data_IF_152531846595
#
_entry.id   IF_152531846595
#
_cell.length_a   1.000
_cell.length_b   1.000
_cell.length_c   1.000
_cell.angle_alpha   90.00
_cell.angle_beta   90.00
_cell.angle_gamma   90.00
#
_symmetry.space_group_name_H-M   'P 1'
#
loop_
_entity.id
_entity.type
_entity.pdbx_description
1 polymer ?
#
# COMPACT_ATOMS: atom_id res chain seq x y z
N UNK A 1 3.62 6.91 -6.12
CA UNK A 1 3.71 5.86 -4.73
C UNK A 1 3.02 4.83 -4.74
N UNK A 2 1.51 5.13 -3.97
CA UNK A 2 0.28 4.50 -3.79
C UNK A 2 0.07 3.55 -4.67
N UNK A 3 0.24 4.10 -6.19
CA UNK A 3 -0.02 3.34 -7.47
C UNK A 3 0.82 2.07 -7.71
N UNK A 4 2.31 2.15 -7.28
CA UNK A 4 2.93 1.33 -7.80
C UNK A 4 2.91 0.31 -6.60
N UNK A 5 2.42 0.51 -5.21
CA UNK A 5 2.68 0.01 -4.22
C UNK A 5 1.41 -1.27 -4.39
N UNK A 6 0.00 -0.66 -4.55
CA UNK A 6 -0.84 -1.01 -4.89
C UNK A 6 -0.61 -2.15 -6.57
N UNK A 7 0.20 -2.36 -7.37
CA UNK A 7 -0.02 -2.76 -8.36
C UNK A 7 1.23 -3.99 -8.06
N UNK A 8 1.89 -3.91 -7.17
CA UNK A 8 2.93 -4.78 -6.60
C UNK A 8 1.69 -5.91 -5.57
N UNK A 9 0.85 -5.21 -4.98
CA UNK A 9 0.16 -5.84 -3.88
C UNK A 9 -0.66 -6.75 -4.88
N UNK A 10 -1.12 -6.24 -5.65
CA UNK A 10 -2.46 -7.43 -6.79
C UNK A 10 -1.56 -8.05 -7.94
N UNK A 11 -0.66 -7.85 -7.93
CA UNK A 11 0.83 -8.81 -8.42
C UNK A 11 1.28 -9.97 -7.75
N UNK A 12 1.49 -9.91 -6.49
CA UNK A 12 1.65 -10.87 -5.52
C UNK A 12 0.14 -11.59 -5.02
N UNK A 13 -0.74 -11.28 -5.20
CA UNK A 13 -2.22 -12.21 -4.93
C UNK A 13 -2.76 -12.60 -6.19
N UNK A 14 -2.60 -11.90 -7.09
CA UNK A 14 -2.64 -13.07 -8.52
C UNK A 14 -1.77 -14.41 -8.53
N UNK A 15 -0.25 -14.01 -8.32
CA UNK A 15 0.20 -15.13 -8.02
C UNK A 15 0.19 -16.25 -7.06
N UNK A 16 -0.22 -15.91 -5.93
CA UNK A 16 -0.85 -16.70 -5.47
C UNK A 16 -1.99 -17.67 -5.24
N UNK A 17 -3.14 -16.91 -5.95
CA UNK A 17 -4.42 -17.55 -6.03
C UNK A 17 -4.52 -16.84 -7.91
N UNK A 18 -3.92 -17.90 -8.00
CA UNK A 18 -4.39 -18.08 -9.71
C UNK A 18 -5.15 -17.88 -10.41
N UNK A 19 -6.44 -18.70 -9.62
CA UNK A 19 -7.50 -18.99 -10.01
C UNK A 19 -9.17 -18.19 -9.80
N UNK A 20 -8.00 -16.81 -8.99
CA UNK A 20 -9.31 -15.76 -8.80
C UNK A 20 -8.12 -14.54 -10.20
N UNK A 21 -6.81 -14.86 -10.85
CA UNK A 21 -6.20 -13.92 -11.43
C UNK A 21 -6.67 -13.05 -12.62
N UNK A 22 -8.08 -13.54 -12.83
CA UNK A 22 -8.76 -12.91 -14.20
C UNK A 22 -9.88 -12.04 -13.37
N UNK A 23 -9.97 -12.07 -12.09
CA UNK A 23 -11.03 -11.48 -11.15
C UNK A 23 -10.18 -9.80 -11.30
N UNK A 24 -11.23 -8.89 -11.55
CA UNK A 24 -11.34 -7.55 -10.60
C UNK A 24 -10.68 -7.70 -9.10
N UNK A 25 -9.82 -6.97 -8.94
CA UNK A 25 -9.31 -7.08 -7.48
C UNK A 25 -10.08 -6.04 -6.88
N UNK A 26 -10.20 -6.31 -5.34
CA UNK A 26 -10.60 -5.81 -4.31
C UNK A 26 -9.58 -4.71 -3.70
N UNK A 27 -9.75 -3.46 -3.37
CA UNK A 27 -9.05 -2.73 -1.98
C UNK A 27 -9.78 -2.23 -1.00
N UNK A 28 -9.67 -2.68 0.46
CA UNK A 28 -10.02 -1.35 0.85
C UNK A 28 -9.45 -0.43 1.76
N UNK A 29 -9.82 0.80 1.94
CA UNK A 29 -8.77 2.03 2.56
C UNK A 29 -9.77 2.58 3.51
N UNK A 30 -9.41 3.41 4.33
CA UNK A 30 -10.07 4.52 4.87
C UNK A 30 -10.73 4.92 4.23
N UNK A 31 -11.99 5.85 4.84
CA UNK A 31 -12.58 6.87 4.45
C UNK A 31 -11.67 7.81 4.36
N UNK A 32 -10.78 8.68 5.21
CA UNK A 32 -9.40 9.75 4.90
C UNK A 32 -8.45 9.51 3.91
N UNK A 33 -9.05 8.51 3.19
CA UNK A 33 -7.67 7.57 2.50
C UNK A 33 -7.32 9.03 1.37
N UNK A 34 -6.03 9.69 0.99
CA UNK A 34 -5.83 10.54 0.02
C UNK A 34 -6.39 10.07 -1.40
N UNK A 35 -6.71 10.58 -2.57
CA UNK A 35 -7.70 10.48 -3.50
C UNK A 35 -6.59 9.33 -4.23
N UNK A 36 -5.44 9.43 -4.04
CA UNK A 36 -4.57 8.52 -5.00
C UNK A 36 -4.55 7.42 -5.07
N UNK A 37 -5.48 6.79 -3.47
CA UNK A 37 -5.76 5.21 -3.54
C UNK A 37 -7.02 5.63 -4.49
N UNK A 38 -7.73 5.89 -4.58
CA UNK A 38 -8.76 5.66 -5.25
C UNK A 38 -8.52 6.09 -6.77
N UNK A 39 -7.91 6.66 -7.43
CA UNK A 39 -7.14 7.17 -8.42
C UNK A 39 -6.70 5.31 -8.87
N UNK A 40 -5.63 5.30 -8.35
CA UNK A 40 -4.91 3.96 -8.39
C UNK A 40 -5.87 2.83 -8.46
N UNK A 41 -6.80 2.46 -7.63
CA UNK A 41 -7.89 1.59 -7.97
C UNK A 41 -8.89 1.60 -9.29
N UNK A 42 -8.76 2.86 -9.88
CA UNK A 42 -9.75 3.12 -10.69
C UNK A 42 -8.61 2.66 -12.38
N UNK A 43 -7.55 3.65 -12.17
CA UNK A 43 -6.74 2.88 -13.17
C UNK A 43 -5.99 1.31 -13.35
N UNK A 44 -6.20 0.57 -11.99
CA UNK A 44 -5.77 -0.79 -12.19
C UNK A 44 -7.33 -1.64 -12.22
N UNK A 45 -8.03 -0.97 -13.16
CA UNK A 45 -9.16 -1.67 -12.84
C UNK A 45 -10.15 -2.30 -11.86
N UNK A 46 -9.54 -2.22 -10.32
CA UNK A 46 -9.67 -2.28 -9.36
C UNK A 46 -11.04 -2.03 -8.24
N UNK A 47 -11.94 -2.42 -8.05
CA UNK A 47 -12.75 -2.06 -6.72
C UNK A 47 -12.51 -1.42 -5.76
N UNK A 48 -12.76 -0.32 -5.25
CA UNK A 48 -12.87 0.28 -3.56
C UNK A 48 -13.70 -0.08 -2.77
N UNK A 49 -13.52 -0.62 -1.99
CA UNK A 49 -14.62 -0.07 -0.52
C UNK A 49 -13.73 0.85 0.43
N UNK A 50 -14.50 1.71 0.60
CA UNK A 50 -14.29 3.10 2.53
C UNK A 50 -14.73 2.04 3.58
N UNK A 51 -13.90 1.68 4.57
CA UNK A 51 -14.48 1.31 5.89
C UNK A 51 -14.08 2.67 6.43
N UNK A 52 -15.05 2.62 8.06
CA UNK A 52 -14.09 3.36 9.25
C UNK A 52 -14.72 4.68 9.11
N UNK A 53 -14.86 5.55 10.39
CA UNK A 53 -15.03 7.01 9.96
C UNK A 53 -13.95 7.77 9.50
N UNK A 54 -13.70 8.99 11.01
CA UNK A 54 -12.55 9.64 10.72
C UNK A 54 -10.75 8.73 10.52
N UNK A 55 -11.12 7.92 11.33
CA UNK A 55 -9.87 6.97 11.39
C UNK A 55 -10.12 5.60 11.15
N UNK A 56 -9.47 5.15 10.65
CA UNK A 56 -10.18 3.46 10.53
C UNK A 56 -9.42 2.78 11.53
N UNK A 57 -9.81 1.65 12.24
CA UNK A 57 -9.48 0.92 13.17
C UNK A 57 -9.42 -0.77 12.16
N UNK A 58 -8.40 -1.95 12.89
CA UNK A 58 -9.02 -2.95 12.46
C UNK A 58 -10.11 -3.67 12.94
N UNK A 59 -10.94 -3.31 14.14
CA UNK A 59 -12.03 -3.36 14.25
C UNK A 59 -13.03 -2.90 12.84
N UNK A 60 -13.00 -2.49 12.14
CA UNK A 60 -13.49 -1.73 11.52
C UNK A 60 -13.52 -2.43 10.07
N UNK A 61 -11.99 -2.61 9.94
CA UNK A 61 -11.29 -3.76 9.02
C UNK A 61 -12.40 -5.15 9.05
N UNK A 62 -11.75 -5.83 10.04
CA UNK A 62 -12.63 -6.84 10.42
C UNK A 62 -14.08 -6.92 10.16
N UNK A 63 -14.99 -5.85 10.72
CA UNK A 63 -16.38 -5.83 10.53
C UNK A 63 -16.71 -5.31 9.31
N UNK A 64 -15.91 -4.95 8.27
CA UNK A 64 -16.30 -5.12 6.88
C UNK A 64 -16.01 -5.95 6.41
N UNK A 65 -14.84 -6.73 6.52
CA UNK A 65 -14.48 -8.37 5.82
C UNK A 65 -15.71 -9.36 6.30
N UNK A 66 -16.05 -9.21 7.49
CA UNK A 66 -17.23 -10.13 7.88
C UNK A 66 -18.18 -10.08 6.96
N UNK A 67 -18.50 -7.95 6.42
CA UNK A 67 -20.29 -8.73 5.47
C UNK A 67 -19.93 -8.62 4.39
N UNK A 68 -18.30 -9.22 3.73
CA UNK A 68 -18.36 -9.44 2.30
C UNK A 68 -18.64 -10.85 1.98
N UNK A 69 -19.54 -11.07 0.85
CA UNK A 69 -19.35 -12.02 0.20
C UNK A 69 -18.46 -13.19 0.27
N UNK A 70 -18.00 -14.32 -0.31
CA UNK A 70 -17.02 -15.53 -0.41
C UNK A 70 -16.31 -14.76 -1.83
N UNK A 71 -16.78 -14.33 -2.56
CA UNK A 71 -16.47 -14.17 -3.75
C UNK A 71 -16.04 -12.56 -3.52
N UNK A 72 -16.28 -11.49 -2.84
CA UNK A 72 -15.65 -10.22 -2.91
C UNK A 72 -14.31 -10.49 -1.79
N UNK A 73 -14.47 -11.40 -0.54
CA UNK A 73 -13.65 -11.79 -0.18
C UNK A 73 -12.36 -12.17 -0.74
N UNK A 74 -12.61 -13.35 -1.64
CA UNK A 74 -11.66 -14.05 -2.51
C UNK A 74 -10.88 -12.94 -3.14
N UNK A 75 -11.65 -11.51 -3.27
CA UNK A 75 -10.96 -10.70 -4.92
C UNK A 75 -10.63 -9.75 -3.44
N UNK A 76 -10.45 -9.44 -2.12
CA UNK A 76 -9.82 -8.26 -1.65
C UNK A 76 -8.32 -9.17 -1.76
N UNK A 77 -7.38 -8.13 -1.98
CA UNK A 77 -6.31 -8.40 -1.85
C UNK A 77 -5.18 -7.31 -1.18
N UNK A 78 -5.62 -6.45 -0.54
CA UNK A 78 -4.88 -5.64 -0.07
C UNK A 78 -6.03 -4.43 0.86
N UNK A 79 -4.98 -3.61 1.96
CA UNK A 79 -5.71 -2.91 3.01
C UNK A 79 -4.84 -1.95 2.45
N UNK A 80 -5.67 -0.24 2.30
CA UNK A 80 -4.37 0.71 2.21
C UNK A 80 -5.18 1.57 3.56
N UNK A 81 -4.53 1.77 4.47
CA UNK A 81 -4.65 2.62 5.74
C UNK A 81 -3.58 3.89 5.28
N UNK A 82 -4.08 5.21 6.40
CA UNK A 82 -3.27 6.00 6.01
C UNK A 82 -2.46 6.33 7.50
N UNK A 83 -1.56 7.07 7.45
CA UNK A 83 -0.48 7.62 8.64
C UNK A 83 0.09 9.24 8.44
N UNK A 84 -1.24 9.65 8.55
CA UNK A 84 -1.37 11.26 8.58
C UNK A 84 -2.53 11.79 7.29
N UNK A 85 -3.78 11.97 7.45
CA UNK A 85 -4.34 12.70 6.78
C UNK A 85 -3.98 13.85 6.45
N UNK A 86 -3.85 14.26 5.24
CA UNK A 86 -3.62 15.58 4.07
C UNK A 86 -4.09 16.68 4.80
N UNK A 87 -5.65 16.54 5.35
CA UNK A 87 -5.91 17.85 6.41
C UNK A 87 -6.31 18.09 7.69
N UNK A 88 -6.11 16.53 8.53
CA UNK A 88 -6.26 16.27 9.59
C UNK A 88 -5.06 15.53 10.20
N UNK A 89 -4.08 15.68 9.89
CA UNK A 89 -3.05 14.76 9.96
C UNK A 89 -3.57 13.01 10.55
N UNK A 90 -4.30 12.35 10.78
CA UNK A 90 -5.05 11.51 11.59
C UNK A 90 -4.06 9.75 11.12
N UNK A 91 -3.94 9.35 12.36
CA UNK A 91 -3.29 8.29 12.15
C UNK A 91 -3.93 7.15 12.34
N UNK A 92 -4.77 5.81 11.01
CA UNK A 92 -4.79 5.16 11.41
C UNK A 92 -4.20 4.11 12.34
N UNK A 93 -5.15 3.03 12.82
CA UNK A 93 -4.53 1.83 14.01
C UNK A 93 -4.08 1.10 13.37
N UNK A 94 -2.90 1.75 13.25
CA UNK A 94 -1.99 0.54 12.08
C UNK A 94 -1.83 -1.09 13.03
N UNK A 95 -1.48 -1.10 14.36
CA UNK A 95 -1.44 -2.02 14.65
C UNK A 95 -2.29 -3.58 14.44
N UNK A 96 -3.50 -2.79 15.00
CA UNK A 96 -4.72 -3.52 14.87
C UNK A 96 -5.13 -3.85 13.51
N UNK A 97 -5.17 -3.45 12.16
CA UNK A 97 -5.47 -3.16 10.78
C UNK A 97 -4.23 -4.15 10.22
N UNK A 98 -2.71 -4.10 10.99
CA UNK A 98 -1.66 -5.05 10.47
C UNK A 98 -1.71 -6.64 10.85
N UNK A 99 -2.45 -6.50 12.26
CA UNK A 99 -3.20 -7.91 12.79
C UNK A 99 -3.86 -8.35 12.00
N UNK A 100 -5.47 -7.46 11.52
CA UNK A 100 -5.93 -8.40 10.60
C UNK A 100 -5.44 -8.67 9.15
N UNK A 101 -4.78 -8.11 8.65
CA UNK A 101 -3.93 -8.27 7.18
C UNK A 101 -2.94 -9.11 7.60
N UNK A 102 -2.44 -9.76 8.32
CA UNK A 102 -1.95 -11.06 8.48
C UNK A 102 -2.72 -11.76 8.56
N UNK A 103 -3.52 -11.83 9.50
CA UNK A 103 -4.81 -13.27 9.67
C UNK A 103 -5.36 -13.43 7.99
N UNK A 104 -5.77 -12.23 7.48
CA UNK A 104 -6.54 -12.66 6.20
C UNK A 104 -5.75 -12.65 5.29
N UNK A 105 -4.27 -12.46 5.54
CA UNK A 105 -3.22 -13.28 4.24
C UNK A 105 -3.04 -11.57 3.71
N UNK A 106 -3.51 -10.27 3.61
CA UNK A 106 -3.82 -9.08 2.72
C UNK A 106 -2.64 -8.42 2.69
N UNK A 107 -2.19 -7.65 1.43
CA UNK A 107 -1.65 -7.24 1.61
C UNK A 107 -1.92 -5.64 2.34
N UNK A 108 -0.34 -5.42 3.05
CA UNK A 108 -1.13 -3.99 4.11
C UNK A 108 0.30 -2.96 3.19
N UNK A 109 -0.95 -1.58 2.74
CA UNK A 109 -0.19 -0.83 2.85
C UNK A 109 -0.09 0.33 3.66
N UNK A 110 0.55 1.04 4.01
CA UNK A 110 0.41 2.29 4.22
C UNK A 110 1.09 3.50 4.10
N UNK A 111 -0.48 4.15 3.45
CA UNK A 111 0.12 5.84 3.19
C UNK A 111 0.40 6.57 4.40
N UNK A 112 1.69 7.17 4.32
CA UNK A 112 2.50 7.94 5.33
C UNK A 112 3.02 9.32 4.29
N UNK A 113 2.40 9.53 2.81
CA UNK A 113 2.71 10.29 1.92
C UNK A 113 3.07 11.64 2.43
N UNK A 114 2.62 12.14 3.77
CA UNK A 114 2.31 13.44 4.47
C UNK A 114 2.87 13.03 5.87
N UNK A 115 2.12 12.42 6.67
CA UNK A 115 2.69 12.17 7.90
C UNK A 115 3.90 11.28 8.46
N UNK A 116 3.89 10.44 7.59
CA UNK A 116 5.16 9.28 7.69
C UNK A 116 6.67 10.23 7.89
N UNK A 117 6.79 11.26 7.87
CA UNK A 117 7.98 12.14 7.99
C UNK A 117 7.75 11.96 9.31
N UNK A 118 6.68 12.14 10.16
CA UNK A 118 7.33 12.24 11.43
C UNK A 118 7.59 11.73 12.56
N UNK A 119 7.64 9.72 11.86
CA UNK A 119 8.54 8.92 12.07
C UNK A 119 10.37 9.44 12.70
N UNK A 120 10.81 10.58 12.30
CA UNK A 120 12.07 10.95 12.42
C UNK A 120 11.76 11.46 13.51
N UNK A 121 10.54 11.87 14.21
CA UNK A 121 10.92 12.83 15.82
C UNK A 121 10.29 11.24 16.70
N UNK A 122 11.61 11.02 17.54
CA UNK A 122 11.24 10.04 18.92
C UNK A 122 10.04 10.61 19.46
N UNK A 123 9.45 11.75 19.65
CA UNK A 123 8.17 11.99 20.37
C UNK A 123 6.89 11.42 20.00
N UNK A 124 6.96 11.32 18.42
CA UNK A 124 6.09 10.92 17.69
C UNK A 124 6.14 9.64 17.04
N UNK A 125 6.58 8.40 17.40
CA UNK A 125 7.24 7.39 16.82
C UNK A 125 6.12 6.56 17.61
N UNK A 126 5.66 5.98 18.72
CA UNK A 126 4.80 5.67 19.15
C UNK A 126 3.15 5.79 18.94
N UNK A 127 3.20 6.79 18.10
CA UNK A 127 1.67 6.90 16.94
C UNK A 127 2.19 6.02 15.77
N UNK A 128 2.76 5.49 15.48
CA UNK A 128 3.36 4.21 14.36
C UNK A 128 3.47 3.19 14.86
N UNK A 129 3.21 2.74 15.88
CA UNK A 129 3.22 1.07 16.28
C UNK A 129 2.80 0.03 15.16
N UNK A 130 3.19 -0.86 14.84
CA UNK A 130 2.02 -1.45 13.55
C UNK A 130 2.86 -1.56 12.20
N UNK A 131 3.51 0.19 12.13
CA UNK A 131 4.11 0.20 10.34
C UNK A 131 5.25 -0.85 10.29
N UNK A 132 6.09 -1.71 11.31
CA UNK A 132 7.04 -2.55 10.63
C UNK A 132 6.30 -3.56 9.97
N UNK A 133 4.95 -3.98 10.22
CA UNK A 133 4.59 -5.11 9.94
C UNK A 133 3.97 -5.20 8.44
N UNK A 134 4.26 -3.62 7.93
CA UNK A 134 3.48 -2.95 6.38
C UNK A 134 4.08 -3.59 5.32
N UNK A 135 3.63 -4.49 4.45
CA UNK A 135 4.30 -4.84 3.23
C UNK A 135 4.72 -3.89 2.32
N UNK A 136 4.31 -2.53 2.51
CA UNK A 136 4.81 -1.51 1.75
C UNK A 136 4.35 -0.36 2.16
N UNK A 137 4.99 0.98 2.65
CA UNK A 137 5.31 1.72 3.15
C UNK A 137 5.35 3.64 2.06
N UNK A 138 4.98 4.30 2.11
CA UNK A 138 4.70 5.37 1.24
C UNK A 138 5.55 6.67 1.91
N UNK A 139 6.84 7.53 1.83
CA UNK A 139 6.59 8.58 2.82
C UNK A 139 7.26 10.23 1.14
N UNK A 140 6.70 11.22 1.32
CA UNK A 140 7.34 11.94 0.74
C UNK A 140 8.14 13.13 1.20
N UNK A 141 9.81 13.13 1.06
CA UNK A 141 10.20 13.73 1.34
C UNK A 141 10.17 15.38 0.59
N UNK A 142 9.20 15.39 -0.23
CA UNK A 142 9.12 16.84 -0.42
C UNK A 142 7.99 16.98 -0.22
N UNK A 143 7.39 16.56 0.76
CA UNK A 143 6.34 17.57 1.68
C UNK A 143 6.97 17.95 2.81
N UNK A 144 6.83 17.47 4.32
CA UNK A 144 6.98 18.11 5.21
C UNK A 144 8.28 17.86 5.58
N UNK A 145 9.08 16.98 4.97
CA UNK A 145 10.85 16.86 5.16
C UNK A 145 11.45 17.88 4.32
N UNK A 146 10.88 18.73 3.57
CA UNK A 146 11.25 19.49 2.76
C UNK A 146 12.23 19.64 1.59
N UNK A 147 12.53 18.85 1.46
CA UNK A 147 13.41 18.43 0.31
C UNK A 147 13.09 18.68 -1.15
N UNK A 148 13.70 18.86 -2.16
CA UNK A 148 13.02 19.82 -3.33
C UNK A 148 12.39 18.92 -4.07
N UNK A 149 10.87 19.43 -4.45
CA UNK A 149 10.01 18.40 -5.23
C UNK A 149 10.81 18.33 -6.65
N UNK A 150 11.20 16.68 -6.72
CA UNK A 150 9.94 16.00 -6.98
C UNK A 150 10.48 14.80 -6.14
N UNK A 151 10.43 13.97 -4.90
CA UNK A 151 10.83 13.56 -4.37
C UNK A 151 10.10 12.38 -3.30
N UNK A 152 9.86 11.21 -3.88
CA UNK A 152 8.32 10.33 -2.96
C UNK A 152 9.56 9.14 -2.88
N UNK A 153 9.73 8.56 -1.33
CA UNK A 153 10.03 6.67 -1.04
C UNK A 153 9.15 6.13 -0.84
N UNK A 154 9.28 5.03 -1.41
CA UNK A 154 8.41 3.80 -1.59
C UNK A 154 9.18 2.54 -0.93
N UNK A 155 9.02 2.63 0.16
CA UNK A 155 9.68 1.11 0.91
C UNK A 155 9.25 -0.26 0.91
N UNK A 156 9.49 -1.43 0.66
CA UNK A 156 8.70 -2.33 0.70
C UNK A 156 9.42 -3.39 1.73
N UNK A 157 8.82 -4.01 2.37
CA UNK A 157 9.28 -5.14 3.49
C UNK A 157 9.82 -6.21 2.80
N UNK A 158 9.74 -6.77 1.63
CA UNK A 158 9.85 -7.60 0.56
C UNK A 158 10.27 -7.03 -0.78
N UNK A 159 11.43 -6.54 -0.69
CA UNK A 159 11.47 -5.84 -2.55
C UNK A 159 12.13 -6.75 -3.34
N UNK A 160 11.62 -7.81 -3.28
CA UNK A 160 11.81 -8.88 -4.30
C UNK A 160 10.37 -8.93 -4.67
N UNK A 161 9.12 -9.22 -4.14
CA UNK A 161 7.37 -8.85 -4.41
C UNK A 161 7.45 -7.89 -5.55
N UNK A 162 8.36 -6.52 -5.12
CA UNK A 162 7.73 -5.16 -5.90
C UNK A 162 8.48 -5.55 -7.33
N UNK A 163 9.79 -6.04 -7.18
CA UNK A 163 10.62 -6.48 -8.53
C UNK A 163 9.77 -7.46 -9.21
N UNK A 164 9.03 -8.08 -8.83
CA UNK A 164 8.54 -9.35 -9.71
C UNK A 164 7.51 -8.49 -10.51
N UNK A 165 6.42 -7.81 -9.61
CA UNK A 165 5.70 -7.01 -10.42
C UNK A 165 5.98 -5.65 -11.37
N UNK A 166 7.08 -5.09 -11.18
CA UNK A 166 7.35 -3.70 -12.08
C UNK A 166 8.23 -4.36 -12.98
N UNK A 167 9.33 -5.13 -13.00
CA UNK A 167 10.35 -5.47 -13.77
C UNK A 167 9.71 -5.60 -15.45
N UNK A 168 11.17 -4.86 -15.92
CA UNK A 168 10.57 -4.85 -17.40
C UNK A 168 11.79 -5.65 -18.12
N UNK A 169 10.78 -6.51 -19.33
CA UNK A 169 11.88 -7.15 -20.06
C UNK A 169 12.18 -6.37 -22.06
N UNK A 170 12.81 -6.39 -21.87
CA UNK A 170 13.42 -5.79 -23.04
C UNK A 170 15.30 -5.92 -23.37
N UNK A 171 15.28 -6.08 -24.81
CA UNK A 171 16.80 -6.63 -25.43
C UNK A 171 17.51 -5.41 -24.93
N UNK A 172 17.00 -4.11 -25.07
CA UNK A 172 17.72 -2.54 -25.12
C UNK A 172 18.05 -2.69 -23.66
N UNK A 173 17.39 -3.13 -22.70
CA UNK A 173 17.53 -3.23 -21.34
C UNK A 173 18.47 -4.02 -20.77
N UNK A 174 19.10 -5.01 -21.38
CA UNK A 174 19.61 -6.29 -21.21
C UNK A 174 21.31 -5.64 -20.92
N UNK A 175 21.23 -4.77 -21.73
CA UNK A 175 22.93 -3.69 -21.54
C UNK A 175 23.07 -3.11 -20.24
N UNK A 176 21.95 -2.88 -19.53
CA UNK A 176 22.23 -2.36 -17.99
C UNK A 176 22.21 -3.14 -16.96
N UNK A 177 21.58 -5.09 -17.35
CA UNK A 177 21.72 -5.91 -16.63
C UNK A 177 22.52 -6.76 -16.32
N UNK A 178 23.77 -5.77 -15.33
CA UNK A 178 24.74 -7.24 -14.85
C UNK A 178 24.66 -7.80 -13.81
N UNK A 179 23.21 -7.98 -13.20
CA UNK A 179 22.92 -9.12 -12.36
C UNK A 179 22.68 -7.87 -11.15
N UNK A 180 23.04 -6.82 -11.07
CA UNK A 180 22.66 -5.91 -9.84
C UNK A 180 21.26 -4.92 -10.00
N UNK A 181 21.06 -4.29 -8.85
CA UNK A 181 19.80 -3.38 -8.14
C UNK A 181 19.81 -2.17 -9.55
N UNK A 182 18.51 -2.36 -9.98
CA UNK A 182 17.98 -1.63 -10.83
C UNK A 182 16.53 -0.62 -10.44
N UNK A 183 16.87 0.64 -10.49
CA UNK A 183 15.64 1.15 -9.36
C UNK A 183 14.23 1.49 -10.17
N UNK A 184 14.24 1.28 -11.81
CA UNK A 184 13.17 0.99 -12.29
C UNK A 184 12.54 -0.23 -11.67
N UNK A 185 12.61 -1.26 -11.58
CA UNK A 185 11.78 -2.60 -11.30
C UNK A 185 11.02 -2.84 -9.81
N UNK A 186 11.52 -1.56 -9.51
CA UNK A 186 10.47 -1.04 -8.29
C UNK A 186 9.51 -0.35 -7.77
N UNK A 187 9.25 0.48 -9.70
CA UNK A 187 7.86 1.58 -9.61
C UNK A 187 7.43 1.58 -10.67
N UNK A 188 6.32 2.12 -10.98
CA UNK A 188 5.78 2.36 -12.33
C UNK A 188 6.22 3.90 -12.27
N UNK A 189 6.85 4.39 -13.69
CA UNK A 189 7.20 5.90 -13.91
C UNK A 189 6.17 6.17 -15.29
#
# INVERSE_FOLDING_TARGET
GNLSALVAARHDWRQRQPDHAAQRGLILSSRGAHASVQQAAHVMDADLIQSGGHRLTGDDVAATIATLSDTDRARLFAIACTAGTTNLGIIDDLEGIGAVCKQEALWYHVDGAYGGAALAAPSARALFNGIETADSFIVDPHKWLFAPFDCCALIYADPAKARRAHRQHGDYLEVYYDGTWNPSDYAHH
#
